data_IF_592217274044
#
_entry.id   IF_592217274044
#
_cell.length_a   1.000
_cell.length_b   1.000
_cell.length_c   1.000
_cell.angle_alpha   90.00
_cell.angle_beta   90.00
_cell.angle_gamma   90.00
#
_symmetry.space_group_name_H-M   'P 1'
#
loop_
_entity.id
_entity.type
_entity.pdbx_description
1 polymer ?
#
# COMPACT_ATOMS: atom_id res chain seq x y z
N UNK A 1 34.67 -1.91 15.19
CA UNK A 1 33.62 -1.69 14.38
C UNK A 1 32.64 -2.67 14.03
N UNK A 2 31.30 -2.41 14.24
CA UNK A 2 30.53 -3.13 14.71
C UNK A 2 29.73 -3.37 12.70
N UNK A 3 30.10 -4.83 12.18
CA UNK A 3 29.65 -5.09 10.87
C UNK A 3 27.92 -5.47 11.38
N UNK A 4 27.43 -4.56 10.89
CA UNK A 4 26.01 -4.34 10.82
C UNK A 4 25.21 -5.17 9.58
N UNK A 5 24.97 -6.54 9.40
CA UNK A 5 24.71 -7.48 8.25
C UNK A 5 23.76 -6.91 7.71
N UNK A 6 23.50 -6.65 6.57
CA UNK A 6 22.22 -6.04 5.77
C UNK A 6 21.63 -6.73 6.11
N UNK A 7 20.13 -6.21 6.54
CA UNK A 7 19.56 -7.03 6.96
C UNK A 7 18.21 -7.68 5.96
N UNK A 8 17.06 -8.05 5.82
CA UNK A 8 16.69 -9.16 4.72
C UNK A 8 15.90 -7.74 3.27
N UNK A 9 16.61 -7.77 2.06
CA UNK A 9 16.17 -6.73 1.41
C UNK A 9 14.96 -6.76 0.68
N UNK A 10 14.15 -6.00 0.93
CA UNK A 10 12.72 -6.46 -0.07
C UNK A 10 12.61 -5.93 -1.26
N UNK A 11 12.79 -6.82 -2.43
CA UNK A 11 12.44 -6.45 -3.69
C UNK A 11 10.77 -6.12 -4.16
N UNK A 12 10.29 -5.37 -4.95
CA UNK A 12 9.49 -5.28 -5.55
C UNK A 12 9.01 -6.66 -6.30
N UNK A 13 10.52 -7.37 -7.30
CA UNK A 13 10.73 -8.37 -8.10
C UNK A 13 10.53 -9.28 -7.22
N UNK A 14 9.95 -10.74 -7.99
CA UNK A 14 9.64 -11.82 -7.75
C UNK A 14 10.45 -12.09 -6.38
N UNK A 15 9.19 -12.52 -5.39
CA UNK A 15 10.17 -12.72 -4.23
C UNK A 15 9.87 -14.42 -4.17
N UNK A 16 10.56 -14.99 -3.28
CA UNK A 16 10.58 -16.56 -3.08
C UNK A 16 8.98 -17.33 -2.54
N UNK A 17 8.70 -18.25 -2.68
CA UNK A 17 7.57 -19.18 -2.52
C UNK A 17 6.66 -18.31 -1.73
N UNK A 18 6.79 -17.70 -0.51
CA UNK A 18 6.73 -17.51 0.47
C UNK A 18 6.26 -16.32 1.31
N UNK A 19 6.97 -15.23 0.39
CA UNK A 19 6.76 -13.97 0.18
C UNK A 19 5.64 -13.51 -0.22
N UNK A 20 4.23 -12.33 0.78
CA UNK A 20 3.28 -11.87 -0.02
C UNK A 20 3.81 -10.40 0.24
N UNK A 21 3.53 -9.98 -0.63
CA UNK A 21 3.21 -8.14 -0.71
C UNK A 21 1.90 -7.69 -1.05
N UNK A 22 1.10 -6.73 -0.44
CA UNK A 22 0.30 -6.00 -0.85
C UNK A 22 -0.32 -4.54 -0.24
N UNK A 23 -1.10 -3.81 -0.54
CA UNK A 23 -1.03 -2.35 -0.37
C UNK A 23 -2.69 -1.69 -0.46
N UNK A 24 -2.47 -0.94 0.49
CA UNK A 24 -3.87 -0.42 0.78
C UNK A 24 -3.62 1.64 0.24
N UNK A 25 -4.34 2.05 -0.62
CA UNK A 25 -3.79 3.65 -0.48
C UNK A 25 -5.20 4.49 -0.57
N UNK A 26 -4.97 5.45 0.37
CA UNK A 26 -6.35 6.67 0.67
C UNK A 26 -5.74 7.83 0.68
N UNK A 27 -6.60 8.41 0.37
CA UNK A 27 -5.90 10.61 0.58
C UNK A 27 -4.42 10.41 -0.33
N UNK A 28 -3.83 11.07 0.54
CA UNK A 28 -2.54 10.96 -0.08
C UNK A 28 -1.44 9.90 0.61
N UNK A 29 -1.83 8.78 1.50
CA UNK A 29 -1.18 7.77 1.96
C UNK A 29 -1.31 6.00 1.40
N UNK A 30 0.06 5.77 1.10
CA UNK A 30 -0.45 4.24 0.92
C UNK A 30 0.46 3.53 2.71
N UNK A 31 -0.16 2.31 2.67
CA UNK A 31 0.02 1.25 3.27
C UNK A 31 0.40 0.45 2.78
N UNK A 32 1.75 0.04 3.05
CA UNK A 32 2.53 -1.00 2.75
C UNK A 32 2.32 -3.03 3.57
N UNK A 33 2.01 -3.63 3.65
CA UNK A 33 2.28 -4.72 4.19
C UNK A 33 2.89 -6.08 3.62
N UNK A 34 3.81 -6.47 4.12
CA UNK A 34 4.51 -7.49 3.32
C UNK A 34 4.73 -8.53 4.64
N UNK A 35 4.24 -9.94 3.89
CA UNK A 35 5.02 -10.96 4.98
C UNK A 35 6.28 -11.65 3.95
N UNK A 36 7.12 -11.75 5.43
CA UNK A 36 8.24 -12.66 4.62
C UNK A 36 8.26 -14.03 5.30
N UNK A 37 9.51 -14.32 5.07
CA UNK A 37 9.65 -15.70 5.40
C UNK A 37 9.05 -16.20 7.04
N UNK A 38 8.63 -17.52 7.41
CA UNK A 38 7.96 -17.68 8.53
C UNK A 38 7.01 -16.96 9.06
N UNK A 39 6.16 -16.43 8.28
CA UNK A 39 5.44 -15.05 8.56
C UNK A 39 5.57 -14.26 9.38
N UNK A 40 6.65 -13.91 9.28
CA UNK A 40 6.94 -12.14 9.99
C UNK A 40 6.12 -11.18 8.77
N UNK A 41 5.44 -10.58 9.30
CA UNK A 41 5.10 -9.86 9.18
C UNK A 41 5.57 -7.93 9.07
N UNK A 42 5.96 -7.61 8.15
CA UNK A 42 6.39 -6.00 8.44
C UNK A 42 5.07 -5.12 8.06
N UNK A 43 4.87 -3.91 8.31
CA UNK A 43 4.32 -2.93 7.87
C UNK A 43 4.55 -1.29 8.15
N UNK A 44 4.85 -0.59 6.34
CA UNK A 44 5.13 0.75 6.71
C UNK A 44 4.47 1.22 5.84
N UNK A 45 4.03 2.91 6.03
CA UNK A 45 3.21 3.83 5.65
C UNK A 45 4.03 4.78 5.08
N UNK A 46 3.77 5.33 3.69
CA UNK A 46 4.26 6.34 2.60
C UNK A 46 3.18 7.64 3.00
N UNK A 47 3.51 8.62 3.55
CA UNK A 47 2.49 9.54 3.33
C UNK A 47 3.70 10.68 2.06
N UNK A 48 2.58 11.16 0.86
CA UNK A 48 3.08 11.67 -0.34
C UNK A 48 2.59 13.09 0.11
N UNK A 49 4.32 13.93 0.17
CA UNK A 49 3.73 15.47 0.28
C UNK A 49 4.00 16.29 -0.60
N UNK A 50 2.54 17.39 -0.24
CA UNK A 50 2.30 18.38 -1.40
C UNK A 50 3.50 19.01 -1.34
N UNK A 51 4.32 19.08 -2.50
CA UNK A 51 5.69 19.95 -2.94
C UNK A 51 5.15 20.57 -4.74
N UNK A 52 5.86 21.86 -4.78
CA UNK A 52 5.94 22.61 -6.19
C UNK A 52 4.66 22.64 -6.00
N UNK A 53 3.44 22.97 -5.87
CA UNK A 53 1.92 23.07 -5.86
C UNK A 53 1.44 21.23 -6.75
N UNK A 54 2.37 20.31 -6.20
CA UNK A 54 1.71 18.89 -6.82
C UNK A 54 0.83 18.68 -5.36
N UNK A 55 -0.11 18.32 -5.44
CA UNK A 55 -1.16 17.50 -4.87
C UNK A 55 -0.14 16.08 -4.54
N UNK A 56 -0.45 15.62 -3.28
CA UNK A 56 -0.04 14.04 -2.79
C UNK A 56 -0.60 13.31 -2.65
N UNK A 57 -1.77 13.45 -3.36
CA UNK A 57 -2.41 12.45 -3.67
C UNK A 57 -2.55 12.46 -5.36
N UNK A 58 -2.29 12.95 -5.87
CA UNK A 58 -1.97 12.56 -7.22
C UNK A 58 -0.34 11.94 -7.09
N UNK A 59 0.45 12.45 -6.56
CA UNK A 59 1.54 11.67 -7.10
C UNK A 59 1.38 9.98 -6.20
N UNK A 60 0.50 10.29 -5.01
CA UNK A 60 -0.01 9.45 -4.61
C UNK A 60 -0.72 7.70 -5.89
N UNK A 61 -1.33 8.17 -6.11
CA UNK A 61 -1.89 7.95 -7.13
C UNK A 61 -1.57 7.19 -8.78
N UNK A 62 -0.11 7.86 -8.64
CA UNK A 62 0.41 8.00 -9.67
C UNK A 62 1.55 6.93 -9.45
N UNK A 63 2.39 6.75 -8.06
CA UNK A 63 2.70 5.66 -7.39
C UNK A 63 2.26 4.01 -7.30
N UNK A 64 1.32 4.33 -6.97
CA UNK A 64 -0.21 3.07 -6.70
C UNK A 64 -0.41 2.54 -8.38
N UNK A 65 -0.42 3.28 -9.44
CA UNK A 65 -0.64 2.66 -10.56
C UNK A 65 0.54 2.25 -11.02
N UNK A 66 1.95 2.50 -10.91
CA UNK A 66 3.21 1.93 -11.16
C UNK A 66 3.37 0.45 -9.94
N UNK A 67 3.03 0.47 -8.91
CA UNK A 67 2.65 -0.41 -8.05
C UNK A 67 2.16 -2.06 -8.52
N UNK A 68 0.83 -1.07 -8.79
CA UNK A 68 -0.28 -2.37 -9.48
C UNK A 68 0.30 -3.35 -10.04
N UNK A 69 1.49 -3.59 -11.31
CA UNK A 69 1.87 -4.12 -12.12
C UNK A 69 2.57 -5.06 -11.04
N UNK A 70 3.34 -4.70 -9.95
CA UNK A 70 3.80 -5.64 -9.01
C UNK A 70 3.14 -6.58 -8.32
N UNK A 71 2.39 -5.39 -7.50
CA UNK A 71 1.72 -5.85 -6.34
C UNK A 71 0.15 -5.58 -5.76
N UNK A 72 -0.77 -6.22 -5.53
CA UNK A 72 -2.23 -6.14 -5.61
C UNK A 72 -2.36 -4.50 -4.43
N UNK A 73 -2.86 -3.95 -4.66
CA UNK A 73 -2.89 -2.53 -4.09
C UNK A 73 -4.92 -2.05 -3.92
N UNK A 74 -5.33 -1.80 -3.35
CA UNK A 74 -6.72 -1.88 -2.84
C UNK A 74 -6.58 0.10 -2.87
N UNK A 75 -7.27 0.85 -3.61
CA UNK A 75 -7.29 2.30 -3.61
C UNK A 75 -8.71 2.81 -3.13
N UNK A 76 -8.46 3.35 -1.59
CA UNK A 76 -9.44 3.81 -1.25
C UNK A 76 -9.68 5.42 -1.77
N UNK A 77 -9.67 5.67 -3.55
CA UNK A 77 -10.04 6.88 -3.68
C UNK A 77 -11.62 7.33 -3.36
N UNK A 78 -11.73 8.82 -3.03
CA UNK A 78 -12.52 9.23 -2.37
C UNK A 78 -13.69 9.36 -3.17
N UNK A 79 -13.52 8.43 -4.00
CA UNK A 79 -14.80 8.74 -5.44
C UNK A 79 -15.61 7.68 -4.85
N UNK A 80 -15.82 6.93 -3.54
CA UNK A 80 -17.46 6.77 -3.36
C UNK A 80 -18.43 7.57 -3.73
N UNK A 81 -18.96 7.09 -4.67
CA UNK A 81 -20.46 7.24 -4.95
C UNK A 81 -21.49 6.39 -3.45
N UNK A 82 -21.99 7.18 -3.09
CA UNK A 82 -23.04 6.69 -1.55
C UNK A 82 -23.91 4.75 -2.04
N UNK A 83 -23.16 4.39 -1.45
CA UNK A 83 -23.45 3.38 -1.48
C UNK A 83 -24.22 3.73 0.02
N UNK A 84 -25.61 4.64 0.14
CA UNK A 84 -26.38 3.88 1.34
C UNK A 84 -26.62 2.73 1.75
N UNK A 85 -26.47 2.31 3.05
CA UNK A 85 -26.73 0.95 3.50
C UNK A 85 -28.54 0.86 3.08
N UNK A 86 -28.33 -0.16 2.03
CA UNK A 86 -29.91 -0.25 1.80
C UNK A 86 -30.24 -1.39 3.35
N UNK A 87 -31.09 -0.37 3.87
CA UNK A 87 -31.42 -0.92 4.84
C UNK A 87 -32.68 -2.32 4.29
N UNK A 88 -31.76 -3.16 4.94
CA UNK A 88 -32.71 -4.32 4.52
C UNK A 88 -33.02 -4.81 6.28
N UNK A 89 -34.51 -4.55 6.19
CA UNK A 89 -35.32 -4.81 6.90
C UNK A 89 -35.67 -4.24 8.48
N UNK A 90 -36.72 -3.87 8.64
CA UNK A 90 -37.89 -4.48 10.09
C UNK A 90 -39.02 -4.48 9.28
N UNK A 91 -39.54 -6.39 9.39
CA UNK A 91 -40.89 -6.66 9.69
C UNK A 91 -41.17 -5.77 10.94
#
# INVERSE_FOLDING_TARGET
MGFYPSGPKVSLFRAANHTSKKGVAKADTLLMSCTLQEWNKRQFQIQFAEQDGVDGTAKRKECTNMLKKFIHVVDYSSEGEGSEPKDYGRQ
#
